data_IF_504408514800
#
_entry.id   IF_504408514800
#
_cell.length_a   1.000
_cell.length_b   1.000
_cell.length_c   1.000
_cell.angle_alpha   90.00
_cell.angle_beta   90.00
_cell.angle_gamma   90.00
#
_symmetry.space_group_name_H-M   'P 1'
#
loop_
_entity.id
_entity.type
_entity.pdbx_description
1 polymer ?
#
# COMPACT_ATOMS: atom_id res chain seq x y z
N UNK A 1 -0.54 -8.73 12.04
CA UNK A 1 -1.59 -8.56 12.64
C UNK A 1 -2.28 -9.41 14.18
N UNK A 2 -1.99 -9.03 15.17
CA UNK A 2 -2.23 -9.65 16.29
C UNK A 2 -3.91 -9.99 16.51
N UNK A 3 -4.59 -9.27 15.98
CA UNK A 3 -6.26 -9.19 16.33
C UNK A 3 -6.69 -10.14 14.90
N UNK A 4 -6.58 -9.26 14.07
CA UNK A 4 -6.71 -10.04 12.50
C UNK A 4 -5.79 -10.68 11.94
N UNK A 5 -5.92 -11.74 11.34
CA UNK A 5 -5.12 -13.00 10.55
C UNK A 5 -4.79 -11.56 9.29
N UNK A 6 -3.19 -11.78 9.24
CA UNK A 6 -2.86 -11.12 7.97
C UNK A 6 -3.06 -11.90 6.41
N UNK A 7 -3.05 -12.88 6.50
CA UNK A 7 -3.78 -14.09 5.38
C UNK A 7 -4.70 -13.61 4.80
N UNK A 8 -5.65 -13.13 5.49
CA UNK A 8 -6.89 -12.72 5.08
C UNK A 8 -7.07 -11.56 3.92
N UNK A 9 -5.81 -10.59 4.26
CA UNK A 9 -5.81 -9.39 3.22
C UNK A 9 -5.14 -10.01 2.05
N UNK A 10 -4.46 -10.77 2.95
CA UNK A 10 -3.18 -11.65 1.25
C UNK A 10 -4.50 -12.08 0.24
N UNK A 11 -5.70 -13.16 1.01
CA UNK A 11 -6.20 -14.08 0.14
C UNK A 11 -7.15 -13.04 -0.75
N UNK A 12 -7.80 -12.10 0.19
CA UNK A 12 -8.65 -10.55 -0.64
C UNK A 12 -7.82 -10.07 -1.83
N UNK A 13 -6.29 -9.85 -1.62
CA UNK A 13 -5.72 -9.07 -2.83
C UNK A 13 -5.17 -9.74 -3.95
N UNK A 14 -5.15 -10.99 -3.68
CA UNK A 14 -4.72 -12.10 -4.56
C UNK A 14 -6.08 -12.79 -5.21
N UNK A 15 -6.81 -12.53 -4.76
CA UNK A 15 -8.33 -13.04 -5.23
C UNK A 15 -8.83 -11.82 -6.38
N UNK A 16 -8.78 -10.23 -5.93
CA UNK A 16 -9.14 -9.18 -6.71
C UNK A 16 -8.05 -9.23 -7.59
N UNK A 17 -6.85 -9.67 -7.48
CA UNK A 17 -5.80 -9.70 -8.68
C UNK A 17 -6.30 -10.22 -9.83
N UNK A 18 -6.91 -11.84 -9.45
CA UNK A 18 -6.85 -12.58 -10.03
C UNK A 18 -8.55 -12.17 -11.22
N UNK A 19 -9.30 -11.85 -10.16
CA UNK A 19 -10.37 -11.20 -11.43
C UNK A 19 -10.14 -9.70 -11.62
N UNK A 20 -8.92 -9.03 -11.63
CA UNK A 20 -8.68 -8.20 -12.69
C UNK A 20 -9.18 -6.74 -12.13
N UNK A 21 -9.90 -6.70 -11.18
CA UNK A 21 -10.11 -5.83 -10.33
C UNK A 21 -9.26 -4.61 -10.14
N UNK A 22 -9.36 -3.61 -10.59
CA UNK A 22 -8.52 -2.35 -9.58
C UNK A 22 -8.73 -2.21 -8.28
N UNK A 23 -7.78 -2.32 -7.62
CA UNK A 23 -7.57 -2.19 -6.08
C UNK A 23 -6.15 -2.04 -5.26
N UNK A 24 -6.20 -1.33 -4.53
CA UNK A 24 -5.00 -0.57 -3.62
C UNK A 24 -4.57 -1.42 -2.08
N UNK A 25 -4.04 -2.11 -1.93
CA UNK A 25 -3.82 -2.21 -0.09
C UNK A 25 -2.29 -1.80 0.30
N UNK A 26 -2.32 -1.17 1.18
CA UNK A 26 -1.30 -0.72 1.63
C UNK A 26 -1.29 -1.44 3.17
N UNK A 27 0.39 -1.61 3.07
CA UNK A 27 1.02 -3.01 3.85
C UNK A 27 2.39 -1.81 4.75
N UNK A 28 2.29 -2.26 5.76
CA UNK A 28 3.21 -0.95 6.64
C UNK A 28 3.69 -2.72 7.46
N UNK A 29 5.38 -2.81 7.31
CA UNK A 29 6.06 -3.66 7.88
C UNK A 29 6.44 -3.55 8.64
N UNK A 30 6.54 -4.73 10.16
CA UNK A 30 6.55 -4.59 11.63
C UNK A 30 5.80 -3.70 12.21
N UNK A 31 4.93 -3.37 11.78
CA UNK A 31 3.35 -2.87 12.37
C UNK A 31 2.44 -3.94 12.94
N UNK A 32 1.51 -3.75 14.06
CA UNK A 32 0.81 -4.49 14.62
C UNK A 32 -0.86 -4.13 14.22
N UNK A 33 -1.77 -4.70 14.28
CA UNK A 33 -3.01 -4.35 14.54
C UNK A 33 -3.50 -2.75 14.15
N UNK A 34 -2.63 -2.31 15.10
CA UNK A 34 -2.60 -0.27 14.67
C UNK A 34 -0.99 -0.12 14.09
N UNK A 35 -1.15 1.04 13.58
CA UNK A 35 0.38 1.39 13.59
C UNK A 35 0.91 2.64 14.42
N UNK A 36 2.05 2.17 15.37
CA UNK A 36 2.88 2.54 16.30
C UNK A 36 3.60 3.76 16.31
N UNK A 37 4.78 3.33 14.78
CA UNK A 37 5.31 4.58 14.11
C UNK A 37 4.95 5.75 13.35
N UNK A 38 5.64 6.64 13.88
CA UNK A 38 4.96 8.15 13.53
C UNK A 38 5.09 8.52 12.27
N UNK A 39 6.26 7.79 11.74
CA UNK A 39 6.03 8.24 10.32
C UNK A 39 5.05 7.26 9.27
N UNK A 40 4.59 6.20 9.95
CA UNK A 40 3.74 5.29 9.46
C UNK A 40 2.25 5.67 9.67
N UNK A 41 1.98 6.44 10.35
CA UNK A 41 0.65 6.79 10.99
C UNK A 41 0.76 8.05 10.05
N UNK A 42 1.64 9.05 9.89
CA UNK A 42 1.34 10.19 9.09
C UNK A 42 0.86 9.76 6.81
N UNK A 43 2.05 8.85 6.59
CA UNK A 43 1.82 8.06 5.25
C UNK A 43 0.11 7.73 5.33
N UNK A 44 -0.09 6.77 5.96
CA UNK A 44 -1.51 6.34 6.15
C UNK A 44 -2.54 7.15 5.98
N UNK A 45 -2.54 8.40 6.60
CA UNK A 45 -3.27 9.60 6.87
C UNK A 45 -3.15 10.32 5.80
N UNK A 46 -2.25 10.47 5.11
CA UNK A 46 -2.11 11.33 3.49
C UNK A 46 -2.23 10.46 2.44
N UNK A 47 -1.97 8.95 2.64
CA UNK A 47 -2.83 7.94 1.03
C UNK A 47 -4.25 7.92 1.49
N UNK A 48 -4.74 7.76 2.61
CA UNK A 48 -5.91 7.62 3.18
C UNK A 48 -6.80 8.83 2.24
N UNK A 49 -6.39 10.10 2.25
CA UNK A 49 -6.77 10.87 2.17
C UNK A 49 -6.63 11.30 0.50
N UNK A 50 -5.74 11.01 -0.08
CA UNK A 50 -5.18 11.07 -1.45
C UNK A 50 -6.42 10.32 -2.52
N UNK A 51 -6.42 8.85 -1.85
CA UNK A 51 -7.58 7.70 -2.60
C UNK A 51 -8.80 8.60 -2.16
N UNK A 52 -9.10 8.95 -1.48
CA UNK A 52 -10.46 9.64 -1.05
C UNK A 52 -10.79 10.91 -2.31
N UNK A 53 -9.74 12.00 -2.65
CA UNK A 53 -9.63 12.82 -2.91
C UNK A 53 -9.99 12.46 -4.44
N UNK A 54 -9.18 11.60 -4.77
CA UNK A 54 -8.86 10.81 -6.25
C UNK A 54 -10.99 10.47 -6.67
N UNK A 55 -10.76 9.19 -5.73
CA UNK A 55 -12.02 8.51 -5.99
C UNK A 55 -13.38 9.10 -5.85
N UNK A 56 -13.36 10.11 -4.58
CA UNK A 56 -14.65 10.61 -4.19
C UNK A 56 -14.76 12.22 -4.64
N UNK A 57 -13.82 12.93 -4.74
CA UNK A 57 -13.86 13.92 -4.95
C UNK A 57 -13.56 14.42 -6.51
N UNK A 58 -12.95 13.30 -7.64
CA UNK A 58 -12.52 13.84 -8.70
C UNK A 58 -11.27 14.23 -8.97
N UNK A 59 -10.66 14.39 -8.13
CA UNK A 59 -9.37 15.30 -8.37
C UNK A 59 -7.92 13.95 -9.20
N UNK A 60 -7.23 14.86 -9.77
CA UNK A 60 -6.37 14.18 -10.11
C UNK A 60 -5.28 12.75 -8.92
N UNK A 61 -5.27 11.72 -9.82
CA UNK A 61 -5.02 10.75 -8.75
C UNK A 61 -3.17 10.99 -8.81
N UNK A 62 -2.97 10.67 -7.57
CA UNK A 62 -1.35 10.75 -7.37
C UNK A 62 -0.43 9.54 -7.97
N UNK A 63 0.81 9.65 -8.28
CA UNK A 63 0.81 8.48 -8.96
C UNK A 63 1.50 6.93 -8.11
N UNK A 64 1.18 6.79 -7.45
CA UNK A 64 1.40 5.92 -6.50
C UNK A 64 -0.11 5.37 -6.38
N UNK A 65 -1.24 5.86 -7.04
CA UNK A 65 -2.19 5.08 -6.95
C UNK A 65 -2.85 4.35 -8.28
N UNK A 66 -2.21 5.17 -9.39
CA UNK A 66 -2.53 4.96 -11.08
C UNK A 66 -1.10 4.31 -11.35
N UNK A 67 0.34 4.27 -10.55
CA UNK A 67 1.58 3.68 -11.10
C UNK A 67 2.05 2.44 -10.17
N UNK A 68 1.65 1.35 -10.70
CA UNK A 68 2.16 -0.03 -10.01
C UNK A 68 4.09 0.08 -10.13
N UNK A 69 4.79 -0.50 -9.13
CA UNK A 69 6.20 -1.00 -9.60
C UNK A 69 5.72 -2.56 -8.89
N UNK A 70 6.47 -2.92 -10.33
CA UNK A 70 6.68 -4.87 -9.68
C UNK A 70 7.44 -4.83 -8.80
N UNK A 71 7.13 -6.22 -8.11
CA UNK A 71 8.48 -6.92 -6.82
C UNK A 71 9.85 -6.72 -7.17
N UNK A 72 9.95 -7.45 -8.68
CA UNK A 72 11.52 -7.39 -8.98
C UNK A 72 11.89 -5.36 -9.32
N UNK A 73 11.39 -4.47 -9.61
CA UNK A 73 11.55 -3.57 -9.63
C UNK A 73 12.00 -2.66 -8.25
N UNK A 74 10.90 -3.07 -7.28
CA UNK A 74 11.32 -3.00 -5.75
C UNK A 74 12.53 -3.00 -5.38
N UNK A 75 12.60 -4.36 -5.31
CA UNK A 75 13.88 -5.30 -5.04
C UNK A 75 14.97 -4.52 -5.61
N UNK A 76 15.23 -3.87 -6.68
CA UNK A 76 16.28 -3.51 -7.64
C UNK A 76 16.24 -1.86 -6.69
N UNK A 77 15.25 -1.18 -6.87
CA UNK A 77 15.48 -0.17 -6.12
C UNK A 77 16.06 -0.13 -4.70
N UNK A 78 15.48 -0.95 -3.94
CA UNK A 78 16.20 -1.20 -2.41
C UNK A 78 17.75 -1.64 -2.83
N UNK A 79 18.08 -2.13 -3.38
CA UNK A 79 19.76 -2.98 -3.61
C UNK A 79 20.31 -1.52 -3.82
N UNK A 80 19.89 -0.53 -4.82
CA UNK A 80 20.73 0.77 -5.29
C UNK A 80 20.61 1.65 -4.01
N UNK A 81 19.62 1.71 -3.18
CA UNK A 81 19.92 2.28 -2.01
C UNK A 81 20.47 1.91 -0.61
N UNK A 82 20.92 0.78 -1.07
CA UNK A 82 21.73 0.34 0.04
C UNK A 82 23.13 -0.18 -0.35
N UNK A 83 23.22 0.40 -1.43
CA UNK A 83 24.66 0.47 -1.96
C UNK A 83 25.35 2.17 -1.43
N UNK A 84 26.63 1.64 -0.86
CA UNK A 84 27.30 2.95 -0.19
C UNK A 84 27.82 4.04 -1.16
#
# INVERSE_FOLDING_TARGET
DGAVDWHQGIEMYGTMRRMEKPHVMLVYADENHGLAKKENQIDYQKRQKEWFDHYLLGKPAEKWITDGISYLDKMKQREKTNTP
#
